data_IF_961070223493
#
_entry.id   IF_961070223493
#
_cell.length_a   1.000
_cell.length_b   1.000
_cell.length_c   1.000
_cell.angle_alpha   90.00
_cell.angle_beta   90.00
_cell.angle_gamma   90.00
#
_symmetry.space_group_name_H-M   'P 1'
#
loop_
_entity.id
_entity.type
_entity.pdbx_description
1 polymer ?
#
# COMPACT_ATOMS: atom_id res chain seq x y z
N UNK A 1 3.79 3.21 -2.95
CA UNK A 1 3.95 3.44 -1.10
C UNK A 1 4.93 4.89 -1.39
N UNK A 2 6.01 5.43 -1.85
CA UNK A 2 7.15 6.30 -1.68
C UNK A 2 6.10 7.60 -2.12
N UNK A 3 5.49 7.51 -3.27
CA UNK A 3 4.88 8.74 -3.96
C UNK A 3 3.54 8.91 -2.55
N UNK A 4 2.86 7.91 -2.09
CA UNK A 4 1.84 8.45 -1.10
C UNK A 4 2.59 8.68 0.31
N UNK A 5 3.74 8.35 0.48
CA UNK A 5 4.74 8.62 1.71
C UNK A 5 5.24 10.12 1.82
N UNK A 6 5.71 10.51 0.28
CA UNK A 6 6.05 11.84 -0.01
C UNK A 6 4.71 13.15 0.15
N UNK A 7 3.68 12.33 -0.52
CA UNK A 7 2.11 12.89 -0.33
C UNK A 7 1.44 13.26 1.14
N UNK A 8 1.61 12.62 1.90
CA UNK A 8 1.54 12.48 3.71
C UNK A 8 2.87 13.55 4.04
N UNK A 9 3.70 12.95 3.44
CA UNK A 9 4.72 14.29 4.13
C UNK A 9 4.42 15.44 3.73
N UNK A 10 4.35 16.14 2.83
CA UNK A 10 3.79 17.17 2.08
C UNK A 10 2.70 17.73 3.44
N UNK A 11 1.39 17.07 3.10
CA UNK A 11 0.18 17.60 3.40
C UNK A 11 0.67 17.96 5.50
N UNK A 12 1.46 16.49 5.83
CA UNK A 12 2.07 16.89 7.54
C UNK A 12 2.56 18.26 7.46
N UNK A 13 4.00 18.65 6.69
CA UNK A 13 4.49 19.72 6.59
C UNK A 13 3.62 20.94 6.34
N UNK A 14 3.11 21.19 5.51
CA UNK A 14 1.70 21.85 5.20
C UNK A 14 1.06 22.60 6.27
N UNK A 15 0.43 21.76 7.30
CA UNK A 15 -0.36 21.69 8.61
C UNK A 15 0.17 22.23 9.42
N UNK A 16 1.45 21.26 9.28
CA UNK A 16 2.66 22.03 10.73
C UNK A 16 2.83 23.56 10.08
N UNK A 17 3.42 24.14 9.10
CA UNK A 17 3.43 25.32 8.87
C UNK A 17 2.39 26.32 9.24
N UNK A 18 1.24 25.95 8.71
CA UNK A 18 -0.06 26.49 8.93
C UNK A 18 -0.04 26.68 10.79
N UNK A 19 -0.56 25.56 11.34
CA UNK A 19 0.06 25.98 13.14
C UNK A 19 1.22 26.73 13.42
N UNK A 20 2.21 26.39 13.04
CA UNK A 20 3.60 27.55 13.58
C UNK A 20 3.28 29.03 13.54
N UNK A 21 2.93 29.01 12.54
CA UNK A 21 3.27 30.55 11.78
C UNK A 21 1.64 31.12 11.16
N UNK A 22 0.76 30.93 11.63
CA UNK A 22 -0.45 31.26 11.31
C UNK A 22 -0.85 31.42 9.79
N UNK A 23 -2.00 31.69 9.35
CA UNK A 23 -2.09 32.04 8.06
C UNK A 23 -2.65 33.46 8.25
N UNK A 24 -2.52 34.35 8.36
CA UNK A 24 -2.43 35.71 8.06
C UNK A 24 -2.97 36.87 6.92
N UNK A 25 -2.66 35.78 5.29
CA UNK A 25 -3.52 36.14 4.66
C UNK A 25 -3.51 34.81 3.62
N UNK A 26 -5.10 34.75 3.96
CA UNK A 26 -5.81 33.68 2.85
C UNK A 26 -6.24 34.29 1.34
N UNK A 27 -4.88 34.15 1.01
CA UNK A 27 -4.83 34.38 -0.59
C UNK A 27 -5.43 33.46 -1.41
N UNK A 28 -5.99 33.79 -2.60
CA UNK A 28 -6.95 32.88 -3.46
C UNK A 28 -5.66 32.02 -3.83
N UNK A 29 -4.25 32.43 -4.23
CA UNK A 29 -3.22 30.91 -4.81
C UNK A 29 -3.38 30.32 -3.46
N UNK A 30 -3.50 30.30 -2.05
CA UNK A 30 -3.07 29.00 -0.92
C UNK A 30 -4.51 28.11 -1.10
N UNK A 31 -5.65 28.50 -1.75
CA UNK A 31 -6.97 28.01 -2.07
C UNK A 31 -7.12 26.68 -2.94
N UNK A 32 -6.19 27.45 -3.80
CA UNK A 32 -6.10 26.42 -5.08
C UNK A 32 -4.86 25.18 -4.74
N UNK A 33 -3.50 25.89 -4.23
CA UNK A 33 -2.76 24.72 -3.55
C UNK A 33 -3.17 24.01 -3.11
N UNK A 34 -4.14 24.33 -2.14
CA UNK A 34 -5.06 23.39 -0.96
C UNK A 34 -6.04 22.23 -1.93
N UNK A 35 -6.58 22.86 -2.44
CA UNK A 35 -7.41 21.93 -3.65
C UNK A 35 -6.85 20.84 -4.15
N UNK A 36 -5.64 21.52 -4.89
CA UNK A 36 -4.81 20.68 -5.93
C UNK A 36 -3.81 19.18 -4.30
N UNK A 37 -3.73 19.86 -3.60
CA UNK A 37 -3.00 19.21 -2.87
C UNK A 37 -3.85 17.95 -1.68
N UNK A 38 -5.10 18.12 -1.56
CA UNK A 38 -6.14 17.03 -1.31
C UNK A 38 -6.46 16.71 -2.36
N UNK A 39 -7.07 16.74 -3.13
CA UNK A 39 -7.04 15.69 -4.98
C UNK A 39 -6.41 14.97 -5.09
N UNK A 40 -4.69 15.78 -4.99
CA UNK A 40 -3.45 14.72 -5.44
C UNK A 40 -3.41 13.66 -3.95
N UNK A 41 -3.65 13.86 -2.77
CA UNK A 41 -4.14 12.61 -1.71
C UNK A 41 -4.88 11.86 -1.39
N UNK A 42 -6.52 12.62 -2.13
CA UNK A 42 -7.02 11.17 -2.63
C UNK A 42 -6.68 10.32 -3.18
N UNK A 43 -6.14 11.07 -4.40
CA UNK A 43 -5.92 9.88 -5.87
C UNK A 43 -5.03 9.24 -5.57
N UNK A 44 -3.70 9.73 -5.11
CA UNK A 44 -2.83 8.56 -4.31
C UNK A 44 -3.10 7.74 -3.35
N UNK A 45 -3.84 7.77 -2.26
CA UNK A 45 -4.55 6.92 -1.44
C UNK A 45 -5.26 5.77 -2.13
N UNK A 46 -6.29 6.47 -3.14
CA UNK A 46 -6.80 5.48 -4.01
C UNK A 46 -6.53 4.67 -5.21
N UNK A 47 -5.38 5.38 -5.65
CA UNK A 47 -4.39 4.43 -6.48
C UNK A 47 -3.48 3.23 -5.30
N UNK A 48 -3.26 3.55 -4.32
CA UNK A 48 -2.84 2.89 -3.28
C UNK A 48 -3.65 1.61 -3.06
N UNK A 49 -4.51 1.29 -2.80
CA UNK A 49 -6.04 0.86 -2.90
C UNK A 49 -5.78 -0.05 -3.97
N UNK A 50 -6.28 0.67 -5.09
CA UNK A 50 -6.17 0.20 -6.19
C UNK A 50 -4.81 -0.86 -6.89
N UNK A 51 -3.97 -0.55 -6.33
CA UNK A 51 -2.79 -1.11 -6.50
C UNK A 51 -2.16 -2.32 -5.92
N UNK A 52 -3.17 -2.30 -4.39
CA UNK A 52 -3.64 -3.81 -3.74
C UNK A 52 -4.40 -4.56 -4.48
N UNK A 53 -5.63 -3.91 -5.05
CA UNK A 53 -6.47 -4.83 -6.03
C UNK A 53 -6.22 -5.25 -7.48
N UNK A 54 -5.09 -4.63 -8.06
CA UNK A 54 -4.03 -5.32 -9.16
C UNK A 54 -3.14 -5.81 -8.68
N UNK A 55 -2.43 -6.42 -7.69
CA UNK A 55 -1.70 -7.16 -7.09
C UNK A 55 -2.45 -8.80 -6.73
N UNK A 56 -3.48 -8.34 -6.55
CA UNK A 56 -4.21 -9.65 -6.20
C UNK A 56 -4.69 -9.93 -7.93
N UNK A 57 -5.58 -9.07 -8.62
CA UNK A 57 -5.59 -9.92 -9.83
C UNK A 57 -4.27 -10.87 -10.67
N UNK A 58 -3.25 -9.81 -10.54
CA UNK A 58 -1.99 -10.26 -11.27
C UNK A 58 -2.21 -12.36 -10.14
N UNK A 59 -2.26 -12.08 -9.25
CA UNK A 59 -2.10 -13.71 -8.77
C UNK A 59 -3.09 -14.19 -8.84
N UNK A 60 -4.04 -13.63 -9.37
CA UNK A 60 -5.65 -14.59 -9.85
C UNK A 60 -5.14 -14.96 -11.15
N UNK A 61 -4.45 -14.27 -11.88
CA UNK A 61 -4.39 -14.47 -12.94
C UNK A 61 -3.35 -15.62 -12.88
N UNK A 62 -2.69 -15.68 -12.20
CA UNK A 62 -1.56 -16.51 -12.74
C UNK A 62 -1.78 -17.95 -11.72
N UNK A 63 -2.37 -17.74 -10.79
CA UNK A 63 -2.79 -19.03 -10.28
C UNK A 63 -3.85 -19.98 -11.14
N UNK A 64 -5.04 -19.34 -11.40
CA UNK A 64 -6.20 -20.02 -11.83
C UNK A 64 -6.06 -19.75 -13.53
N UNK A 65 -5.66 -18.85 -14.24
CA UNK A 65 -5.54 -18.80 -15.44
C UNK A 65 -3.82 -18.87 -15.89
N UNK A 66 -3.75 -20.25 -15.65
CA UNK A 66 -2.50 -20.73 -15.97
C UNK A 66 -2.30 -20.87 -17.87
N UNK A 67 -3.43 -21.07 -18.17
CA UNK A 67 -3.45 -21.51 -19.65
C UNK A 67 -3.15 -20.26 -20.40
N UNK A 68 -3.39 -19.08 -19.92
CA UNK A 68 -3.57 -18.33 -20.83
C UNK A 68 -1.96 -17.36 -19.93
N UNK A 69 -1.00 -17.58 -20.82
CA UNK A 69 0.29 -16.41 -21.06
C UNK A 69 0.19 -15.39 -21.35
N UNK A 70 -0.56 -14.40 -21.78
CA UNK A 70 -0.65 -12.90 -22.60
C UNK A 70 -0.95 -12.53 -20.86
N UNK A 71 -1.88 -12.97 -20.29
CA UNK A 71 -2.57 -12.36 -19.00
C UNK A 71 -1.51 -12.35 -17.78
N UNK A 72 -0.10 -12.88 -18.29
CA UNK A 72 1.34 -13.07 -17.24
C UNK A 72 1.96 -12.34 -17.72
N UNK A 73 2.11 -11.88 -18.90
CA UNK A 73 3.38 -11.27 -19.53
C UNK A 73 3.28 -9.54 -18.79
N UNK A 74 4.40 -9.26 -18.93
CA UNK A 74 4.72 -8.05 -18.25
C UNK A 74 4.49 -6.97 -18.32
N UNK A 75 4.11 -6.43 -20.25
CA UNK A 75 3.77 -5.94 -21.00
C UNK A 75 2.13 -5.65 -20.21
N UNK A 76 1.13 -7.24 -20.16
CA UNK A 76 -0.11 -6.74 -19.85
C UNK A 76 -0.47 -6.13 -18.49
N UNK A 77 0.86 -6.56 -17.26
CA UNK A 77 0.35 -5.97 -16.38
C UNK A 77 0.89 -4.75 -16.47
N UNK A 78 1.99 -4.03 -16.96
CA UNK A 78 2.17 -1.84 -17.24
C UNK A 78 0.97 -2.19 -17.80
N UNK A 79 0.50 -2.70 -18.68
CA UNK A 79 -1.20 -1.20 -19.26
C UNK A 79 -1.96 -1.79 -18.41
N UNK A 80 -2.19 -2.65 -17.48
CA UNK A 80 -3.23 -2.74 -16.71
C UNK A 80 -2.24 -1.32 -15.65
N UNK A 81 -1.59 -0.80 -15.24
CA UNK A 81 -1.00 -0.64 -14.06
C UNK A 81 -1.37 1.17 -15.00
N UNK A 82 -1.02 1.12 -16.03
CA UNK A 82 -1.12 2.79 -16.47
C UNK A 82 -2.81 2.90 -16.61
N UNK A 83 -3.64 2.36 -17.23
CA UNK A 83 -4.89 2.00 -17.30
C UNK A 83 -5.86 2.01 -15.88
N UNK A 84 -5.14 1.85 -14.45
CA UNK A 84 -5.71 1.80 -13.49
C UNK A 84 -5.73 3.46 -13.14
N UNK A 85 -3.91 4.05 -13.19
CA UNK A 85 -3.92 5.21 -13.31
C UNK A 85 -5.06 6.44 -13.66
N UNK A 86 -5.10 5.77 -15.27
CA UNK A 86 -5.95 6.63 -15.69
C UNK A 86 -7.31 6.78 -15.22
N UNK A 87 -7.73 5.30 -15.29
CA UNK A 87 -9.03 5.14 -14.92
C UNK A 87 -9.57 6.08 -13.66
N UNK A 88 -8.85 5.79 -12.41
CA UNK A 88 -8.37 6.29 -11.22
C UNK A 88 -8.69 7.40 -10.99
N UNK A 89 -8.02 8.35 -11.55
CA UNK A 89 -7.65 10.14 -11.62
C UNK A 89 -8.93 10.41 -12.50
N UNK A 90 -9.61 9.90 -13.74
CA UNK A 90 -10.80 10.02 -14.33
C UNK A 90 -12.04 9.96 -13.09
N UNK A 91 -12.00 8.78 -12.39
CA UNK A 91 -12.54 8.70 -11.73
C UNK A 91 -12.91 9.89 -10.08
N UNK A 92 -11.42 10.13 -9.93
CA UNK A 92 -11.32 11.38 -8.78
C UNK A 92 -11.74 12.46 -8.87
N UNK A 93 -11.46 12.89 -10.41
CA UNK A 93 -11.78 14.21 -10.91
C UNK A 93 -12.76 15.04 -10.89
N UNK A 94 -14.15 14.19 -10.85
CA UNK A 94 -15.67 14.93 -10.75
C UNK A 94 -15.42 15.47 -9.10
N UNK A 95 -14.54 14.55 -8.05
CA UNK A 95 -14.59 15.19 -6.76
C UNK A 95 -13.85 16.51 -6.78
N UNK A 96 -12.86 16.48 -7.26
CA UNK A 96 -12.24 17.86 -7.75
C UNK A 96 -13.44 19.00 -7.79
N UNK A 97 -14.06 18.69 -9.17
CA UNK A 97 -14.74 19.69 -9.26
C UNK A 97 -15.85 19.77 -8.94
N UNK A 98 -16.69 19.63 -8.20
CA UNK A 98 -17.87 19.63 -7.21
C UNK A 98 -17.36 20.30 -5.87
N UNK A 99 -16.56 19.70 -5.08
CA UNK A 99 -16.57 20.13 -4.02
C UNK A 99 -15.72 21.76 -4.30
N UNK A 100 -16.02 22.97 -3.62
CA UNK A 100 -15.55 23.80 -3.25
C UNK A 100 -13.87 23.92 -1.82
N UNK A 101 -13.13 24.01 -2.12
CA UNK A 101 -12.21 24.06 -1.11
C UNK A 101 -12.47 24.96 -0.12
N UNK A 102 -12.60 24.36 1.26
CA UNK A 102 -13.07 25.20 2.43
C UNK A 102 -11.95 24.81 2.87
N UNK A 103 -10.79 26.06 2.99
CA UNK A 103 -10.48 26.25 4.56
C UNK A 103 -11.36 26.56 5.71
N UNK A 104 -11.43 25.51 6.78
CA UNK A 104 -11.65 25.42 8.54
C UNK A 104 -11.20 26.85 9.28
N UNK A 105 -11.06 27.53 8.34
CA UNK A 105 -10.92 28.59 9.28
C UNK A 105 -11.71 29.07 10.53
N UNK A 106 -11.93 28.07 11.46
CA UNK A 106 -12.38 28.12 12.89
C UNK A 106 -10.70 28.63 13.14
N UNK A 107 -11.16 29.76 14.24
CA UNK A 107 -10.19 30.19 14.39
C UNK A 107 -8.53 30.16 15.05
N UNK A 108 -8.31 29.05 15.00
CA UNK A 108 -6.65 28.22 15.16
C UNK A 108 -6.38 27.52 14.21
N UNK A 109 -7.53 26.93 13.56
CA UNK A 109 -7.04 25.74 12.81
C UNK A 109 -6.50 25.42 11.25
N UNK A 110 -5.49 25.61 10.90
CA UNK A 110 -4.85 25.63 9.43
C UNK A 110 -4.69 24.18 8.74
N UNK A 111 -5.63 23.79 8.84
CA UNK A 111 -5.97 22.09 8.08
C UNK A 111 -6.53 22.58 6.73
N UNK A 112 -5.77 22.11 5.55
CA UNK A 112 -6.35 21.62 4.09
C UNK A 112 -7.25 20.54 4.46
N UNK A 113 -8.77 21.01 4.22
CA UNK A 113 -9.82 19.44 3.56
C UNK A 113 -10.30 20.23 3.01
N UNK A 114 -11.21 18.69 2.25
CA UNK A 114 -12.56 18.81 1.61
C UNK A 114 -13.38 18.83 2.29
N UNK A 115 -14.57 19.72 2.62
CA UNK A 115 -16.21 19.61 3.11
C UNK A 115 -16.89 19.62 2.06
N UNK A 116 -17.48 18.41 2.43
CA UNK A 116 -18.86 17.71 1.98
C UNK A 116 -20.25 18.06 1.61
N UNK A 117 -20.52 19.38 0.75
CA UNK A 117 -21.62 20.13 1.30
C UNK A 117 -22.68 19.35 0.35
N UNK A 118 -22.38 18.24 -0.27
CA UNK A 118 -23.98 17.24 -0.88
C UNK A 118 -23.60 15.77 -0.66
N UNK A 119 -24.75 15.41 0.14
CA UNK A 119 -24.36 13.77 0.25
C UNK A 119 -24.44 13.25 -0.87
N UNK A 120 -24.01 13.85 -2.26
CA UNK A 120 -23.59 12.99 -3.24
C UNK A 120 -22.59 13.00 -3.41
N UNK A 121 -21.24 13.82 -3.09
CA UNK A 121 -19.84 14.30 -3.35
C UNK A 121 -19.73 13.27 -2.19
N UNK A 122 -20.01 13.11 -1.04
CA UNK A 122 -19.53 12.66 -0.39
C UNK A 122 -19.87 10.84 -0.16
N UNK A 123 -20.83 10.26 -0.45
CA UNK A 123 -21.62 9.13 -1.09
C UNK A 123 -20.37 8.44 -1.92
N UNK A 124 -19.82 9.58 -3.18
CA UNK A 124 -19.22 9.21 -4.32
C UNK A 124 -18.52 8.72 -3.79
N UNK A 125 -17.47 9.75 -2.90
CA UNK A 125 -16.33 9.31 -1.78
C UNK A 125 -15.98 7.88 -1.57
N UNK A 126 -17.06 8.18 -0.33
CA UNK A 126 -17.09 6.76 0.54
C UNK A 126 -17.31 5.53 -0.96
N UNK A 127 -18.12 5.31 -1.47
CA UNK A 127 -18.28 4.23 -2.45
C UNK A 127 -16.78 3.96 -3.67
N UNK A 128 -16.25 4.89 -3.60
CA UNK A 128 -14.68 5.20 -4.67
C UNK A 128 -13.61 4.56 -4.06
N UNK A 129 -13.44 5.41 -2.65
CA UNK A 129 -12.59 5.33 -1.97
C UNK A 129 -12.43 4.08 -0.90
N UNK A 130 -13.46 3.95 -0.33
CA UNK A 130 -13.82 3.01 0.87
C UNK A 130 -14.10 1.39 0.35
N UNK A 131 -14.83 1.62 -0.10
CA UNK A 131 -16.22 0.52 -0.84
C UNK A 131 -15.73 -0.15 -1.63
N UNK A 132 -15.40 0.44 -2.95
CA UNK A 132 -15.17 -0.38 -3.95
C UNK A 132 -13.95 -1.43 -4.03
N UNK A 133 -12.61 -0.90 -3.53
CA UNK A 133 -11.25 -1.59 -3.42
C UNK A 133 -11.71 -2.66 -2.97
N UNK A 134 -12.00 -2.60 -1.13
CA UNK A 134 -12.35 -4.02 -0.48
C UNK A 134 -13.30 -4.98 -1.39
N UNK A 135 -14.13 -4.49 -1.79
CA UNK A 135 -14.96 -5.33 -2.76
C UNK A 135 -14.40 -6.27 -3.33
N UNK A 136 -13.64 -5.65 -4.55
CA UNK A 136 -12.54 -6.36 -5.86
C UNK A 136 -12.41 -7.08 -5.17
N UNK A 137 -11.24 -6.84 -3.84
CA UNK A 137 -10.30 -7.75 -3.08
C UNK A 137 -10.80 -9.11 -2.72
N UNK A 138 -12.30 -8.40 -2.28
CA UNK A 138 -13.15 -10.30 -1.32
C UNK A 138 -13.69 -10.72 -3.03
N UNK A 139 -13.73 -10.04 -3.46
CA UNK A 139 -14.23 -11.20 -5.08
C UNK A 139 -12.97 -11.73 -5.41
N UNK A 140 -11.94 -11.40 -5.96
CA UNK A 140 -10.52 -12.14 -6.04
C UNK A 140 -10.24 -13.05 -5.30
N UNK A 141 -10.29 -12.95 -4.15
CA UNK A 141 -9.99 -13.39 -3.36
C UNK A 141 -10.99 -14.71 -3.36
N UNK A 142 -12.09 -14.60 -3.06
CA UNK A 142 -13.32 -15.89 -3.00
C UNK A 142 -12.96 -16.62 -3.92
N UNK A 143 -12.75 -15.74 -5.48
CA UNK A 143 -12.56 -16.62 -6.43
C UNK A 143 -11.32 -17.53 -6.49
N UNK A 144 -10.22 -16.83 -6.01
CA UNK A 144 -8.86 -17.65 -5.39
C UNK A 144 -8.99 -18.79 -4.99
N UNK A 145 -10.01 -18.66 -3.50
CA UNK A 145 -10.29 -19.49 -2.65
C UNK A 145 -10.92 -20.73 -3.18
N UNK A 146 -11.70 -20.52 -3.99
CA UNK A 146 -12.98 -21.53 -5.03
C UNK A 146 -11.73 -22.68 -5.49
N UNK A 147 -10.85 -21.92 -6.12
CA UNK A 147 -10.00 -22.39 -6.87
C UNK A 147 -9.37 -23.32 -6.26
N UNK A 148 -8.47 -22.70 -5.30
CA UNK A 148 -7.44 -23.60 -4.29
C UNK A 148 -8.37 -24.78 -3.49
N UNK A 149 -9.64 -25.09 -3.21
CA UNK A 149 -10.48 -25.69 -2.65
C UNK A 149 -10.83 -27.05 -3.35
N UNK A 150 -11.51 -26.63 -4.22
CA UNK A 150 -12.02 -27.26 -5.86
C UNK A 150 -10.96 -28.16 -5.93
N UNK A 151 -9.65 -27.13 -7.01
CA UNK A 151 -9.27 -27.43 -8.01
C UNK A 151 -8.16 -27.93 -8.01
N UNK A 152 -7.38 -28.03 -6.83
CA UNK A 152 -5.87 -28.21 -6.46
C UNK A 152 -5.92 -29.63 -5.63
N UNK A 153 -7.23 -29.96 -5.23
CA UNK A 153 -7.16 -31.05 -4.41
C UNK A 153 -7.47 -32.43 -5.25
N UNK A 154 -7.60 -32.23 -6.70
CA UNK A 154 -7.45 -33.37 -7.58
C UNK A 154 -6.46 -33.41 -8.54
N UNK A 155 -5.46 -31.92 -8.45
CA UNK A 155 -4.27 -32.10 -8.93
C UNK A 155 -3.08 -32.48 -8.40
N UNK A 156 -3.44 -33.97 -7.86
CA UNK A 156 -2.77 -35.13 -6.83
C UNK A 156 -0.87 -35.25 -7.80
N UNK A 157 -0.13 -34.23 -8.12
CA UNK A 157 1.22 -34.32 -8.42
C UNK A 157 2.12 -33.88 -7.24
N UNK A 158 2.77 -34.49 -6.23
CA UNK A 158 3.31 -34.00 -5.20
C UNK A 158 4.35 -32.91 -5.51
N UNK A 159 4.42 -32.44 -6.97
CA UNK A 159 5.49 -31.31 -7.14
C UNK A 159 4.06 -29.91 -7.58
N UNK A 160 3.20 -30.19 -7.56
CA UNK A 160 2.00 -28.96 -7.34
C UNK A 160 1.46 -28.83 -6.32
N UNK A 161 1.89 -30.15 -5.17
CA UNK A 161 1.46 -29.95 -3.67
C UNK A 161 2.51 -28.26 -3.16
N UNK A 162 3.69 -28.89 -3.40
CA UNK A 162 4.98 -27.96 -2.90
C UNK A 162 4.42 -26.52 -3.45
N UNK A 163 3.93 -26.11 -4.61
CA UNK A 163 3.78 -24.71 -5.20
C UNK A 163 2.57 -24.60 -4.72
N UNK A 164 1.62 -25.10 -4.83
CA UNK A 164 0.20 -24.73 -3.67
C UNK A 164 -0.09 -24.09 -2.64
N UNK A 165 1.40 -25.01 -1.75
CA UNK A 165 1.87 -24.84 -0.32
C UNK A 165 2.65 -23.21 -0.34
N UNK A 166 3.38 -23.16 -1.32
CA UNK A 166 3.86 -21.94 -1.61
C UNK A 166 3.13 -20.76 -1.92
N UNK A 167 2.07 -20.72 -2.92
CA UNK A 167 0.94 -20.11 -3.03
C UNK A 167 -0.27 -19.82 -2.35
N UNK A 168 -0.39 -20.75 -1.24
CA UNK A 168 -0.79 -20.92 -0.07
C UNK A 168 -0.69 -19.76 0.86
N UNK A 169 0.87 -19.86 1.42
CA UNK A 169 1.47 -18.99 2.18
C UNK A 169 1.69 -17.54 1.21
N UNK A 170 1.44 -17.09 0.33
CA UNK A 170 1.43 -15.60 -0.04
C UNK A 170 0.27 -15.69 -0.25
N UNK A 171 -0.52 -16.51 -0.74
CA UNK A 171 -1.93 -15.57 -0.21
C UNK A 171 -2.00 -15.17 1.15
N UNK A 172 -2.39 -16.24 2.05
CA UNK A 172 -2.49 -15.46 3.14
C UNK A 172 -1.79 -14.37 4.02
N UNK A 173 -0.56 -14.19 3.05
CA UNK A 173 0.22 -12.96 3.52
C UNK A 173 -0.73 -11.69 2.78
N UNK A 174 -0.93 -11.51 1.84
CA UNK A 174 -2.28 -10.84 1.37
C UNK A 174 -3.42 -10.71 1.84
N UNK A 175 -4.24 -11.47 2.42
CA UNK A 175 -5.26 -11.97 3.52
C UNK A 175 -4.90 -10.88 4.53
N UNK A 176 -3.91 -10.70 5.40
CA UNK A 176 -3.33 -10.13 5.82
C UNK A 176 -2.94 -8.85 5.52
N UNK A 177 -2.71 -8.79 4.73
CA UNK A 177 -2.83 -7.01 4.16
C UNK A 177 -4.00 -6.25 3.55
N UNK A 178 -5.03 -7.35 3.59
CA UNK A 178 -6.87 -6.85 3.65
C UNK A 178 -6.95 -6.27 4.37
N UNK A 179 -6.95 -7.36 5.63
CA UNK A 179 -7.10 -6.62 6.94
C UNK A 179 -6.54 -5.19 7.55
N UNK A 180 -5.11 -5.53 7.40
CA UNK A 180 -4.49 -4.19 7.94
C UNK A 180 -5.16 -3.08 7.16
N UNK A 181 -5.56 -3.07 5.57
CA UNK A 181 -6.05 -2.24 5.07
C UNK A 181 -7.89 -1.71 5.28
N UNK A 182 -8.67 -2.73 5.82
CA UNK A 182 -9.76 -2.65 6.13
C UNK A 182 -9.92 -2.32 7.51
N UNK A 183 -9.47 -2.69 8.61
CA UNK A 183 -9.42 -2.47 10.23
C UNK A 183 -9.83 -1.11 10.09
N UNK A 184 -8.41 -0.18 9.91
CA UNK A 184 -8.41 1.06 9.92
C UNK A 184 -8.91 1.80 8.97
N UNK A 185 -9.48 1.45 8.03
CA UNK A 185 -10.13 2.21 7.19
C UNK A 185 -11.51 2.27 7.58
N UNK A 186 -12.48 1.29 8.70
CA UNK A 186 -13.96 1.27 8.95
C UNK A 186 -13.69 2.19 9.98
N UNK A 187 -12.73 2.45 11.20
CA UNK A 187 -12.74 3.69 12.08
C UNK A 187 -12.60 5.28 11.00
N UNK A 188 -11.83 5.02 10.13
CA UNK A 188 -11.90 6.22 9.37
C UNK A 188 -12.95 6.80 8.58
N UNK A 189 -13.64 5.86 8.10
CA UNK A 189 -15.37 6.07 7.40
C UNK A 189 -16.05 6.30 8.59
N UNK A 190 -16.34 5.76 9.34
CA UNK A 190 -16.57 6.26 10.85
C UNK A 190 -16.66 7.80 11.10
N UNK A 191 -15.29 8.35 11.25
CA UNK A 191 -15.18 9.75 11.53
C UNK A 191 -15.60 10.92 10.21
N UNK A 192 -15.53 10.20 8.80
CA UNK A 192 -15.80 11.02 7.70
C UNK A 192 -17.24 11.13 8.16
N UNK A 193 -18.05 9.79 8.37
CA UNK A 193 -19.68 9.61 8.82
C UNK A 193 -20.07 10.77 9.66
N UNK A 194 -19.32 10.94 10.75
CA UNK A 194 -19.47 11.78 11.82
C UNK A 194 -19.12 13.11 11.57
N UNK A 195 -18.11 13.33 10.83
CA UNK A 195 -17.98 14.54 10.17
C UNK A 195 -19.02 15.83 10.06
N UNK A 196 -18.94 14.57 8.51
CA UNK A 196 -20.42 14.88 7.66
C UNK A 196 -21.63 15.32 7.56
N UNK A 197 -22.26 14.11 8.29
CA UNK A 197 -23.70 14.10 8.82
C UNK A 197 -24.02 14.65 10.25
N UNK A 198 -23.19 14.63 11.28
CA UNK A 198 -23.68 15.13 12.67
C UNK A 198 -22.98 16.83 13.10
N UNK A 199 -23.95 17.40 12.58
CA UNK A 199 -23.97 19.16 12.67
C UNK A 199 -23.33 19.12 14.08
N UNK A 200 -22.91 18.22 15.15
CA UNK A 200 -22.60 18.98 16.62
C UNK A 200 -21.06 18.27 16.50
N UNK A 201 -20.59 17.54 15.25
CA UNK A 201 -19.22 17.10 14.77
C UNK A 201 -18.60 18.10 13.88
N UNK A 202 -19.21 18.42 12.69
CA UNK A 202 -19.51 19.05 11.79
C UNK A 202 -18.58 20.55 12.03
N UNK A 203 -17.10 20.12 12.32
CA UNK A 203 -16.32 21.58 12.62
C UNK A 203 -15.28 21.13 13.94
N UNK A 204 -15.54 19.96 14.63
CA UNK A 204 -14.60 19.52 15.46
C UNK A 204 -13.16 19.38 14.39
N UNK A 205 -12.35 20.24 14.86
CA UNK A 205 -10.65 19.88 14.28
C UNK A 205 -9.99 18.81 14.40
N UNK A 206 -10.27 18.27 15.39
CA UNK A 206 -9.29 17.10 16.00
C UNK A 206 -10.07 15.74 15.22
N UNK A 207 -11.12 15.88 14.78
CA UNK A 207 -11.85 14.42 14.33
C UNK A 207 -11.40 14.58 12.84
N UNK A 208 -11.03 15.91 12.06
CA UNK A 208 -10.75 16.35 11.14
C UNK A 208 -8.84 15.58 10.73
N UNK A 209 -8.43 15.67 12.12
CA UNK A 209 -7.03 15.38 12.14
C UNK A 209 -6.74 13.84 12.42
N UNK A 210 -7.63 13.42 13.79
CA UNK A 210 -7.69 12.10 13.59
C UNK A 210 -8.00 11.19 12.14
N UNK A 211 -8.83 11.77 11.27
CA UNK A 211 -8.73 11.12 10.22
C UNK A 211 -7.91 11.12 9.22
N UNK A 212 -7.09 11.97 9.24
CA UNK A 212 -6.16 11.98 8.29
C UNK A 212 -5.02 11.06 9.19
N UNK A 213 -5.18 10.95 10.22
CA UNK A 213 -3.51 10.10 10.63
C UNK A 213 -4.03 8.52 10.49
N UNK A 214 -5.16 7.91 10.08
CA UNK A 214 -5.47 6.61 9.85
C UNK A 214 -5.12 6.33 8.61
N UNK A 215 -5.11 6.78 7.73
CA UNK A 215 -4.46 6.65 6.01
C UNK A 215 -2.60 6.46 6.69
N UNK A 216 -2.24 7.10 7.63
CA UNK A 216 -0.61 7.30 7.94
C UNK A 216 -0.30 6.03 8.26
N UNK A 217 -1.05 5.77 9.55
CA UNK A 217 -1.01 4.75 10.48
C UNK A 217 -1.10 3.34 9.75
N UNK A 218 -2.27 3.32 8.88
CA UNK A 218 -2.48 2.05 7.48
C UNK A 218 -1.59 1.87 7.00
N UNK A 219 -0.94 2.81 5.72
CA UNK A 219 0.58 2.56 5.55
C UNK A 219 2.00 2.50 6.17
N UNK A 220 2.24 3.17 7.13
CA UNK A 220 3.28 2.56 8.06
C UNK A 220 2.67 1.13 9.04
N UNK A 221 1.70 0.90 9.19
CA UNK A 221 1.20 -0.95 9.27
C UNK A 221 1.93 -1.59 8.31
N UNK A 222 1.36 -1.06 7.26
CA UNK A 222 1.06 -2.12 5.74
C UNK A 222 3.06 -2.09 5.48
N UNK A 223 3.48 -1.11 5.87
CA UNK A 223 4.94 -0.66 5.35
C UNK A 223 6.05 -2.27 6.23
N UNK A 224 5.57 -1.85 7.34
CA UNK A 224 6.12 -2.76 8.35
C UNK A 224 5.78 -4.70 8.10
N UNK A 225 4.65 -4.44 8.46
CA UNK A 225 3.92 -5.91 7.76
C UNK A 225 4.82 -6.43 6.11
N UNK A 226 4.80 -5.53 5.63
CA UNK A 226 5.17 -5.83 4.23
C UNK A 226 7.20 -6.38 4.05
N UNK A 227 7.39 -5.54 5.17
CA UNK A 227 9.14 -5.76 5.41
C UNK A 227 9.35 -7.57 6.18
N UNK A 228 8.26 -7.58 7.24
CA UNK A 228 8.60 -9.01 7.97
C UNK A 228 7.84 -10.02 7.05
N UNK A 229 6.86 -9.73 6.09
CA UNK A 229 6.34 -10.87 5.68
C UNK A 229 7.17 -11.03 4.25
N UNK A 230 8.01 -10.08 3.43
CA UNK A 230 9.09 -10.38 2.45
C UNK A 230 10.34 -10.84 2.83
N UNK A 231 10.23 -12.27 2.29
CA UNK A 231 11.86 -13.69 2.70
C UNK A 231 13.11 -12.74 2.10
N UNK A 232 13.11 -12.01 1.16
CA UNK A 232 14.25 -11.27 0.82
C UNK A 232 14.34 -10.09 1.59
N UNK A 233 13.86 -9.21 2.01
CA UNK A 233 13.96 -7.76 2.81
C UNK A 233 14.50 -8.80 4.66
N UNK A 234 13.84 -9.85 5.16
CA UNK A 234 14.01 -11.05 5.87
C UNK A 234 15.29 -11.07 6.24
N UNK A 235 16.22 -11.41 4.57
CA UNK A 235 17.05 -12.41 4.21
C UNK A 235 18.27 -10.91 4.26
N UNK A 236 17.91 -9.66 3.88
CA UNK A 236 18.71 -8.39 3.75
C UNK A 236 18.72 -8.32 5.59
N UNK A 237 18.34 -7.96 5.79
CA UNK A 237 17.89 -7.71 7.67
C UNK A 237 18.84 -8.58 8.41
N UNK A 238 18.79 -9.50 8.18
CA UNK A 238 19.75 -11.00 8.66
C UNK A 238 21.34 -10.84 8.59
N UNK A 239 21.64 -10.45 6.91
CA UNK A 239 22.49 -10.20 6.84
C UNK A 239 23.24 -8.61 7.09
N UNK A 240 22.50 -7.73 7.23
CA UNK A 240 23.28 -6.75 8.20
C UNK A 240 23.02 -6.91 9.90
N UNK A 241 21.98 -7.65 10.39
CA UNK A 241 22.31 -8.07 11.46
C UNK A 241 23.72 -8.56 11.71
N UNK A 242 23.58 -10.01 10.70
CA UNK A 242 25.34 -10.51 11.14
C UNK A 242 26.52 -9.99 10.86
N UNK A 243 26.42 -8.81 9.61
CA UNK A 243 27.70 -7.95 9.43
C UNK A 243 27.78 -7.13 10.55
N UNK A 244 27.20 -6.83 11.67
CA UNK A 244 28.14 -6.49 12.53
C UNK A 244 28.43 -7.28 13.87
N UNK A 245 28.10 -8.47 13.63
CA UNK A 245 28.82 -9.70 14.49
C UNK A 245 30.29 -10.33 13.87
N UNK A 246 30.88 -9.68 12.77
CA UNK A 246 32.24 -10.18 11.57
C UNK A 246 33.11 -9.06 11.24
N UNK A 247 33.48 -8.88 12.81
CA UNK A 247 34.46 -8.21 12.93
C UNK A 247 35.27 -9.32 13.02
N UNK A 248 35.86 -10.17 12.16
CA UNK A 248 36.72 -11.00 12.19
C UNK A 248 38.24 -11.22 12.34
N UNK A 249 38.72 -11.22 13.51
CA UNK A 249 40.22 -10.58 13.79
C UNK A 249 41.13 -11.20 12.42
N UNK A 250 41.89 -10.18 12.01
CA UNK A 250 42.61 -10.87 10.55
C UNK A 250 44.00 -11.18 11.16
N UNK A 251 43.71 -12.19 12.05
CA UNK A 251 45.10 -13.11 12.46
C UNK A 251 44.90 -14.85 12.20
N UNK A 252 43.75 -14.82 11.39
CA UNK A 252 43.50 -16.16 11.24
C UNK A 252 43.68 -16.22 9.90
N UNK A 253 43.43 -15.87 8.72
CA UNK A 253 44.01 -15.69 7.42
C UNK A 253 45.39 -16.08 7.34
N UNK A 254 46.09 -15.65 7.52
CA UNK A 254 47.87 -15.89 7.42
C UNK A 254 48.37 -17.67 7.83
N UNK A 255 47.46 -18.35 8.33
CA UNK A 255 47.82 -20.11 8.56
C UNK A 255 47.34 -20.85 6.99
N UNK A 256 46.34 -20.24 6.82
CA UNK A 256 45.85 -20.97 5.46
C UNK A 256 46.84 -21.04 3.55
N UNK A 257 47.62 -20.09 3.95
CA UNK A 257 48.99 -19.91 3.21
C UNK A 257 50.21 -20.71 2.89
N UNK A 258 50.30 -20.93 4.01
CA UNK A 258 50.89 -22.01 4.66
C UNK A 258 50.65 -23.72 4.12
N UNK A 259 49.73 -24.00 3.33
CA UNK A 259 50.25 -25.47 3.28
C UNK A 259 50.54 -25.82 1.81
N UNK A 260 51.79 -26.21 1.07
CA UNK A 260 52.25 -26.61 0.20
C UNK A 260 51.58 -27.86 -0.35
N UNK A 261 51.09 -27.96 -1.67
CA UNK A 261 50.77 -28.93 -2.33
C UNK A 261 51.84 -29.86 -2.65
N UNK A 262 52.33 -30.98 -1.77
CA UNK A 262 53.55 -31.90 -1.82
C UNK A 262 52.16 -33.54 -1.70
N UNK A 263 50.89 -33.80 -2.24
CA UNK A 263 50.81 -35.48 -2.61
C UNK A 263 49.68 -35.57 -3.78
N UNK A 264 50.38 -35.77 -4.92
CA UNK A 264 49.44 -36.12 -6.13
C UNK A 264 50.54 -36.03 -7.39
N UNK A 265 51.24 -37.50 -6.89
CA UNK A 265 52.04 -38.48 -7.94
C UNK A 265 52.23 -39.64 -7.59
N UNK A 266 50.74 -40.50 -7.40
CA UNK A 266 51.04 -42.03 -7.57
C UNK A 266 49.45 -42.31 -7.48
N UNK A 267 49.02 -42.44 -9.21
CA UNK A 267 48.40 -43.07 -9.87
C UNK A 267 47.85 -43.05 -11.27
N UNK A 268 48.13 -43.52 -12.10
CA UNK A 268 48.36 -44.13 -13.08
C UNK A 268 49.64 -45.22 -14.13
N UNK A 269 49.36 -45.86 -13.52
CA UNK A 269 50.08 -47.63 -13.93
C UNK A 269 49.03 -48.40 -13.57
N UNK A 270 47.95 -49.23 -14.49
CA UNK A 270 47.31 -50.60 -14.72
C UNK A 270 46.16 -50.43 -16.00
#
# INVERSE_FOLDING_TARGET
>A
MLAFSLMILLLTINTLKGDLYGIDSLTNKKSIECRILNFLSYETFGCFYMSCVLQAFYRLTRVVYTKYKFLQAFSFNLICVVLQWIIYFLLILPSYFWSEPYYSSHESDYLCSIRYEKILELSYTIINIFFLPPVYLALIYARLLYFIRYKASQLLHAQKRRRAHRDLAVTRRILFTVIVLILPGIPNLGFTLMTNIDFRFSGSYYMYRIQFMGPILTVFILSIVIAFITPQIKQILLKLKCWRSQVVPMTIQMRKLRQPSDLQLTRNQI
#
